data_IF_015312254436
#
_entry.id   IF_015312254436
#
_cell.length_a   1.000
_cell.length_b   1.000
_cell.length_c   1.000
_cell.angle_alpha   90.00
_cell.angle_beta   90.00
_cell.angle_gamma   90.00
#
_symmetry.space_group_name_H-M   'P 1'
#
loop_
_entity.id
_entity.type
_entity.pdbx_description
1 polymer ?
#
# COMPACT_ATOMS: atom_id res chain seq x y z
N UNK A 1 -15.93 -9.02 53.71
CA UNK A 1 -14.52 -8.18 53.39
C UNK A 1 -14.43 -9.34 52.32
N UNK A 2 -14.04 -10.26 52.30
CA UNK A 2 -14.05 -10.88 50.56
C UNK A 2 -14.35 -11.25 49.59
N UNK A 3 -15.77 -10.56 49.28
CA UNK A 3 -16.60 -10.66 48.30
C UNK A 3 -16.07 -9.32 47.57
N UNK A 4 -15.65 -8.38 48.11
CA UNK A 4 -14.98 -6.80 47.67
C UNK A 4 -13.63 -6.86 47.49
N UNK A 5 -13.07 -8.44 47.00
CA UNK A 5 -11.57 -8.54 46.37
C UNK A 5 -11.91 -9.07 45.17
N UNK A 6 -13.15 -9.69 44.75
CA UNK A 6 -13.57 -10.23 43.12
C UNK A 6 -13.69 -9.23 42.30
N UNK A 7 -14.27 -8.26 42.11
CA UNK A 7 -14.86 -7.36 41.32
C UNK A 7 -12.78 -6.46 40.92
N UNK A 8 -12.26 -6.66 41.76
CA UNK A 8 -10.98 -5.84 41.79
C UNK A 8 -9.79 -7.04 41.17
N UNK A 9 -10.25 -8.15 41.20
CA UNK A 9 -9.50 -9.62 41.17
C UNK A 9 -9.72 -10.19 39.71
N UNK A 10 -10.98 -9.24 39.15
CA UNK A 10 -11.36 -9.67 37.47
C UNK A 10 -11.00 -8.45 36.79
N UNK A 11 -10.63 -7.58 37.78
CA UNK A 11 -10.50 -5.74 36.52
C UNK A 11 -9.19 -6.16 36.79
N UNK A 12 -8.03 -6.68 37.70
CA UNK A 12 -6.26 -6.73 37.36
C UNK A 12 -6.34 -7.87 36.11
N UNK A 13 -7.07 -9.08 36.32
CA UNK A 13 -6.94 -10.34 35.50
C UNK A 13 -7.65 -9.47 33.62
N UNK A 14 -8.57 -8.66 33.76
CA UNK A 14 -8.86 -8.31 32.39
C UNK A 14 -7.63 -7.38 32.27
N UNK A 15 -7.19 -6.34 32.90
CA UNK A 15 -5.91 -5.37 32.47
C UNK A 15 -4.94 -6.11 32.36
N UNK A 16 -4.10 -7.35 33.11
CA UNK A 16 -3.17 -8.08 32.51
C UNK A 16 -3.42 -9.24 31.66
N UNK A 17 -4.77 -8.90 30.60
CA UNK A 17 -4.76 -9.86 29.36
C UNK A 17 -5.23 -11.54 29.32
N UNK A 18 -5.46 -11.89 30.80
CA UNK A 18 -5.66 -13.38 31.24
C UNK A 18 -7.17 -13.83 30.66
N UNK A 19 -8.18 -12.16 31.28
CA UNK A 19 -9.62 -12.96 31.21
C UNK A 19 -10.17 -11.61 30.13
N UNK A 20 -10.55 -11.87 29.20
CA UNK A 20 -10.98 -11.07 28.33
C UNK A 20 -12.48 -10.52 28.76
N UNK A 21 -12.68 -9.66 29.76
CA UNK A 21 -14.52 -9.10 30.27
C UNK A 21 -14.42 -8.27 28.88
N UNK A 22 -15.71 -9.09 27.76
CA UNK A 22 -16.34 -7.98 26.78
C UNK A 22 -16.73 -6.89 27.46
N UNK A 23 -17.80 -6.83 28.03
CA UNK A 23 -18.26 -5.60 28.50
C UNK A 23 -17.76 -4.55 28.96
N UNK A 24 -16.08 -4.68 29.75
CA UNK A 24 -15.12 -3.71 29.68
C UNK A 24 -14.32 -3.50 28.72
N UNK A 25 -14.26 -4.37 27.66
CA UNK A 25 -13.87 -3.94 26.60
C UNK A 25 -14.50 -2.89 25.52
N UNK A 26 -15.80 -3.31 25.71
CA UNK A 26 -17.06 -2.32 24.89
C UNK A 26 -16.98 -1.00 25.50
N UNK A 27 -16.42 -1.32 26.91
CA UNK A 27 -16.67 0.31 27.41
C UNK A 27 -15.71 1.18 27.12
N UNK A 28 -14.51 0.53 27.48
CA UNK A 28 -13.17 0.83 26.93
C UNK A 28 -12.80 1.71 26.04
N UNK A 29 -13.90 1.09 24.85
CA UNK A 29 -13.74 1.40 23.52
C UNK A 29 -14.85 2.55 23.61
N UNK A 30 -16.02 2.76 24.03
CA UNK A 30 -17.01 3.65 23.95
C UNK A 30 -15.67 5.00 24.80
N UNK A 31 -15.49 4.96 25.99
CA UNK A 31 -14.70 6.20 26.41
C UNK A 31 -13.50 6.42 25.78
N UNK A 32 -13.05 5.60 24.32
CA UNK A 32 -12.03 6.06 24.16
C UNK A 32 -12.50 6.79 23.08
N UNK A 33 -13.67 6.64 22.01
CA UNK A 33 -14.31 6.94 21.46
C UNK A 33 -14.88 8.69 21.12
N UNK A 34 -15.71 8.41 22.72
CA UNK A 34 -15.95 9.75 23.34
C UNK A 34 -14.21 10.74 23.41
N UNK A 35 -13.38 10.36 24.00
CA UNK A 35 -12.79 11.19 24.47
C UNK A 35 -12.10 11.61 23.25
N UNK A 36 -11.78 10.70 22.35
CA UNK A 36 -11.35 11.42 21.06
C UNK A 36 -11.84 12.34 20.40
N UNK A 37 -13.08 12.02 20.14
CA UNK A 37 -14.20 12.87 19.47
C UNK A 37 -13.93 14.25 20.45
N UNK A 38 -13.84 14.28 21.44
CA UNK A 38 -14.05 15.58 22.42
C UNK A 38 -12.54 15.93 22.15
N UNK A 39 -11.06 15.40 21.92
CA UNK A 39 -10.34 16.03 21.84
C UNK A 39 -9.42 16.00 20.57
N UNK A 40 -10.51 15.91 19.18
CA UNK A 40 -9.74 15.87 18.32
C UNK A 40 -9.85 17.26 17.97
N UNK A 41 -8.79 17.70 17.12
CA UNK A 41 -8.73 19.44 16.67
C UNK A 41 -9.60 19.10 15.29
N UNK A 42 -10.57 20.23 15.64
CA UNK A 42 -11.13 19.96 14.48
C UNK A 42 -10.64 20.85 13.16
N UNK A 43 -9.09 20.62 12.65
CA UNK A 43 -8.66 21.64 11.98
C UNK A 43 -7.96 20.59 10.80
N UNK A 44 -8.32 21.46 9.77
CA UNK A 44 -7.66 20.30 8.23
C UNK A 44 -6.05 20.97 8.40
N UNK A 45 -5.41 19.66 8.29
CA UNK A 45 -4.13 20.09 7.61
C UNK A 45 -3.69 20.82 6.71
N UNK A 46 -3.20 21.74 6.03
CA UNK A 46 -3.50 22.15 4.73
C UNK A 46 -1.97 21.64 3.97
N UNK A 47 -1.31 20.68 4.48
CA UNK A 47 -0.31 20.46 3.85
C UNK A 47 -0.96 18.84 3.46
N UNK A 48 -1.53 18.69 4.11
CA UNK A 48 -1.96 17.46 3.47
C UNK A 48 -3.29 17.26 2.57
N UNK A 49 -3.06 16.87 1.49
CA UNK A 49 -4.29 16.54 -0.14
C UNK A 49 -4.63 15.69 -0.71
N UNK A 50 -5.86 14.90 -0.17
CA UNK A 50 -6.09 13.95 -1.08
C UNK A 50 -6.01 14.11 -1.79
N UNK A 51 -6.47 13.24 -2.69
CA UNK A 51 -6.32 13.48 -4.26
C UNK A 51 -7.25 12.22 -4.74
N UNK A 52 -8.52 12.09 -4.84
CA UNK A 52 -9.62 11.42 -5.04
C UNK A 52 -9.55 10.86 -6.68
N UNK A 53 -9.97 9.45 -7.40
CA UNK A 53 -10.01 8.83 -8.30
C UNK A 53 -11.88 9.01 -8.09
N UNK A 54 -12.46 9.73 -8.76
CA UNK A 54 -14.04 9.87 -8.19
C UNK A 54 -14.66 9.72 -9.73
N UNK A 55 -15.61 9.72 -9.62
CA UNK A 55 -16.84 9.49 -10.95
C UNK A 55 -16.25 10.23 -12.01
N UNK A 56 -16.26 11.63 -11.85
CA UNK A 56 -15.77 12.40 -12.49
C UNK A 56 -14.56 12.40 -13.34
N UNK A 57 -13.80 12.43 -12.41
CA UNK A 57 -12.41 11.85 -13.56
C UNK A 57 -12.32 10.19 -14.04
N UNK A 58 -13.41 9.68 -13.24
CA UNK A 58 -13.19 8.10 -14.32
C UNK A 58 -14.43 8.37 -15.70
N UNK A 59 -15.30 9.57 -16.11
CA UNK A 59 -15.65 9.52 -16.77
C UNK A 59 -14.61 10.81 -18.05
N UNK A 60 -13.48 11.00 -17.34
CA UNK A 60 -12.87 12.47 -18.56
C UNK A 60 -11.56 11.38 -18.80
N UNK A 61 -11.31 10.58 -17.71
CA UNK A 61 -9.73 9.83 -18.16
C UNK A 61 -10.11 8.21 -18.53
N UNK A 62 -11.25 7.66 -18.28
CA UNK A 62 -11.72 6.69 -18.54
C UNK A 62 -11.55 5.65 -17.11
N UNK A 63 -11.99 4.53 -17.78
CA UNK A 63 -11.98 3.49 -16.41
C UNK A 63 -10.85 3.34 -16.03
N UNK A 64 -10.51 2.82 -14.49
CA UNK A 64 -9.58 2.26 -13.49
C UNK A 64 -9.69 0.83 -13.83
N UNK A 65 -8.43 0.05 -13.96
CA UNK A 65 -7.19 1.26 -13.49
C UNK A 65 -6.61 1.69 -14.83
N UNK A 66 -6.15 3.09 -14.71
CA UNK A 66 -5.72 3.53 -15.74
C UNK A 66 -4.10 2.94 -16.28
N UNK A 67 -3.77 2.90 -17.40
CA UNK A 67 -2.84 2.46 -17.96
C UNK A 67 -1.05 3.42 -16.76
N UNK A 68 -0.32 2.79 -17.16
CA UNK A 68 0.65 3.28 -16.32
C UNK A 68 1.98 5.02 -16.99
N UNK A 69 1.13 5.24 -18.41
CA UNK A 69 1.51 6.39 -18.57
C UNK A 69 1.12 7.44 -18.59
N UNK A 70 -0.30 7.27 -18.11
CA UNK A 70 -1.37 8.15 -17.61
C UNK A 70 -1.07 8.40 -16.08
N UNK A 71 -0.33 7.32 -15.35
CA UNK A 71 0.00 7.35 -14.34
C UNK A 71 1.33 7.80 -14.40
N UNK A 72 2.42 7.93 -15.22
CA UNK A 72 3.50 8.54 -15.09
C UNK A 72 3.25 10.10 -15.57
N UNK A 73 1.80 10.36 -15.81
CA UNK A 73 1.81 11.88 -16.68
C UNK A 73 0.86 12.47 -15.50
N UNK A 74 0.33 11.96 -14.79
CA UNK A 74 -0.42 12.34 -12.97
C UNK A 74 0.91 12.72 -12.23
N UNK A 75 1.80 11.96 -12.25
CA UNK A 75 3.07 12.19 -11.16
C UNK A 75 3.89 12.95 -11.22
N UNK A 76 4.13 13.21 -12.79
CA UNK A 76 4.87 14.33 -13.18
C UNK A 76 4.44 15.62 -12.52
N UNK A 77 3.10 15.80 -13.71
CA UNK A 77 1.94 17.11 -13.26
C UNK A 77 2.05 17.50 -11.89
N UNK A 78 1.86 16.19 -11.01
CA UNK A 78 2.02 16.45 -8.96
C UNK A 78 3.43 17.07 -8.72
N UNK A 79 4.40 16.10 -9.23
CA UNK A 79 5.84 16.66 -8.60
C UNK A 79 6.36 18.60 -9.26
N UNK A 80 6.21 18.32 -10.67
CA UNK A 80 7.06 19.11 -11.23
C UNK A 80 5.99 20.85 -11.66
N UNK A 81 5.09 20.47 -11.45
CA UNK A 81 4.03 21.68 -11.90
C UNK A 81 3.48 22.23 -10.59
N UNK A 82 2.50 20.93 -9.55
CA UNK A 82 2.09 21.67 -8.49
C UNK A 82 3.07 21.74 -7.26
N UNK A 83 4.59 20.72 -7.37
CA UNK A 83 5.49 21.38 -6.57
C UNK A 83 5.28 20.49 -4.79
N UNK A 84 4.35 18.92 -5.12
CA UNK A 84 4.56 18.07 -4.35
C UNK A 84 5.45 17.44 -3.67
N UNK A 85 5.82 18.22 -2.06
CA UNK A 85 6.91 17.29 -1.80
C UNK A 85 6.80 15.59 -1.61
N UNK A 86 5.67 15.00 -1.56
CA UNK A 86 5.83 13.82 -1.55
C UNK A 86 4.17 13.46 -1.89
N UNK A 87 4.67 12.35 -2.34
CA UNK A 87 3.15 11.52 -3.20
C UNK A 87 2.86 10.20 -2.54
N UNK A 88 1.90 9.88 -1.96
CA UNK A 88 1.75 8.23 -1.85
C UNK A 88 0.12 7.88 -2.53
N UNK A 89 0.88 6.74 -2.90
CA UNK A 89 -0.26 6.12 -3.32
C UNK A 89 -1.19 4.61 -2.75
N UNK A 90 -2.56 4.56 -2.51
CA UNK A 90 -2.95 4.05 -1.66
C UNK A 90 -3.68 3.25 -2.79
N UNK A 91 -3.04 2.81 -3.95
CA UNK A 91 -2.89 1.72 -4.57
C UNK A 91 -1.45 1.04 -4.99
N UNK A 92 -1.40 -0.75 -5.51
CA UNK A 92 -1.04 -1.54 -5.33
C UNK A 92 -0.91 -2.05 -6.62
N UNK A 93 0.36 -1.75 -7.83
CA UNK A 93 0.59 -1.92 -9.24
C UNK A 93 1.34 -3.31 -9.22
N UNK A 94 0.39 -4.53 -8.96
CA UNK A 94 1.20 -6.03 -8.65
C UNK A 94 0.96 -6.48 -10.05
N UNK A 95 0.35 -5.69 -10.80
CA UNK A 95 0.73 -6.71 -12.22
C UNK A 95 1.01 -5.33 -13.73
N UNK A 96 2.44 -5.76 -14.59
CA UNK A 96 2.75 -5.15 -15.20
C UNK A 96 1.24 -4.52 -16.52
N UNK A 97 1.72 -3.46 -17.08
CA UNK A 97 0.64 -2.69 -17.78
C UNK A 97 0.83 -3.41 -19.31
N UNK A 98 -0.16 -4.19 -19.79
CA UNK A 98 -0.39 -4.60 -20.77
C UNK A 98 -0.94 -3.63 -21.70
N UNK A 99 -1.59 -2.48 -21.43
CA UNK A 99 -2.04 -1.56 -22.41
C UNK A 99 -1.71 -0.63 -23.45
N UNK A 100 -0.39 -1.03 -23.20
CA UNK A 100 0.65 -0.73 -24.49
C UNK A 100 0.00 -1.55 -26.46
N UNK A 101 0.22 -2.48 -25.83
CA UNK A 101 0.17 -3.84 -27.07
C UNK A 101 1.76 -4.09 -27.22
N UNK A 102 2.86 -3.73 -26.26
CA UNK A 102 3.99 -4.03 -26.37
C UNK A 102 4.38 -5.30 -26.76
N UNK A 103 3.63 -6.18 -25.81
CA UNK A 103 3.99 -7.26 -25.19
C UNK A 103 3.71 -8.53 -26.28
N UNK A 104 2.42 -7.80 -27.18
CA UNK A 104 1.66 -8.46 -28.46
C UNK A 104 2.82 -8.17 -29.85
N UNK A 105 3.15 -7.03 -29.48
CA UNK A 105 4.81 -6.71 -30.92
C UNK A 105 6.00 -7.47 -30.19
N UNK A 106 6.06 -7.52 -29.43
CA UNK A 106 7.46 -8.62 -29.08
C UNK A 106 7.25 -10.26 -28.97
N UNK A 107 5.69 -10.35 -29.00
CA UNK A 107 5.48 -11.70 -29.19
C UNK A 107 5.63 -12.15 -30.54
N UNK A 108 4.84 -11.36 -31.40
CA UNK A 108 4.88 -11.17 -33.04
C UNK A 108 6.85 -11.26 -33.51
N UNK A 109 7.16 -10.16 -32.94
CA UNK A 109 8.72 -10.45 -33.18
C UNK A 109 9.81 -12.20 -32.79
N UNK A 110 9.29 -12.55 -32.19
CA UNK A 110 9.78 -13.60 -31.62
C UNK A 110 9.22 -14.51 -32.24
N UNK A 111 8.21 -15.15 -32.84
CA UNK A 111 6.95 -15.81 -33.23
C UNK A 111 6.77 -15.93 -34.75
N UNK A 112 6.21 -15.78 -35.30
CA UNK A 112 5.85 -15.60 -36.81
C UNK A 112 6.66 -14.54 -37.75
N UNK A 113 6.88 -12.71 -36.56
CA UNK A 113 8.19 -12.53 -37.37
C UNK A 113 9.31 -12.35 -37.09
N UNK A 114 9.82 -13.35 -36.77
CA UNK A 114 11.37 -13.94 -36.03
C UNK A 114 12.41 -13.61 -36.99
N UNK A 115 12.19 -13.50 -38.18
CA UNK A 115 12.75 -13.54 -39.70
C UNK A 115 12.80 -12.13 -40.17
N UNK A 116 11.87 -11.09 -40.02
CA UNK A 116 12.26 -9.92 -40.22
C UNK A 116 12.49 -9.00 -39.14
N UNK A 117 14.45 -8.55 -39.72
CA UNK A 117 14.80 -8.07 -39.12
C UNK A 117 14.65 -6.64 -39.12
N UNK A 118 13.60 -5.80 -39.95
CA UNK A 118 13.02 -4.93 -40.16
C UNK A 118 12.04 -4.74 -39.32
N UNK A 119 11.11 -5.24 -38.68
CA UNK A 119 10.11 -5.55 -37.67
C UNK A 119 10.87 -5.20 -36.64
N UNK A 120 12.07 -6.12 -36.39
CA UNK A 120 12.62 -6.08 -34.61
C UNK A 120 13.23 -5.00 -34.50
N UNK A 121 13.86 -4.71 -35.80
CA UNK A 121 14.67 -2.88 -35.26
C UNK A 121 13.22 -1.69 -35.23
N UNK A 122 12.09 -1.72 -35.54
CA UNK A 122 10.74 -1.28 -35.01
C UNK A 122 10.24 -1.71 -33.77
N UNK A 123 10.17 -2.66 -33.86
CA UNK A 123 9.45 -3.11 -32.04
C UNK A 123 10.62 -2.41 -30.89
N UNK A 124 12.00 -2.27 -31.11
CA UNK A 124 13.13 -2.01 -30.41
C UNK A 124 13.15 -0.60 -30.37
N UNK A 125 12.51 0.61 -31.27
CA UNK A 125 12.42 1.69 -31.54
C UNK A 125 11.21 2.15 -30.56
N UNK A 126 10.64 1.20 -30.85
CA UNK A 126 8.72 1.43 -30.36
C UNK A 126 9.08 1.32 -28.22
N UNK A 127 9.91 0.49 -28.21
CA UNK A 127 10.00 0.16 -26.75
C UNK A 127 9.88 1.44 -25.75
N UNK A 128 10.72 2.68 -25.41
CA UNK A 128 10.59 3.27 -25.11
C UNK A 128 9.79 3.87 -25.03
N UNK A 129 8.71 3.92 -25.95
CA UNK A 129 7.39 4.88 -26.27
C UNK A 129 6.17 4.22 -25.38
N UNK A 130 6.30 2.41 -25.52
CA UNK A 130 5.84 1.34 -25.63
C UNK A 130 5.36 1.04 -23.74
N UNK A 131 6.58 1.01 -23.26
CA UNK A 131 7.26 0.45 -22.15
C UNK A 131 6.50 1.89 -21.02
N UNK A 132 5.05 1.56 -20.42
CA UNK A 132 4.23 2.17 -19.50
C UNK A 132 5.25 1.70 -18.25
N UNK A 133 5.16 1.00 -17.80
CA UNK A 133 5.70 0.13 -16.88
C UNK A 133 7.16 0.94 -16.41
N UNK A 134 7.92 1.17 -17.60
CA UNK A 134 8.93 2.05 -16.94
C UNK A 134 9.46 3.28 -17.33
N UNK A 135 7.99 3.63 -17.77
CA UNK A 135 7.45 5.12 -18.30
C UNK A 135 6.92 5.82 -16.79
N UNK A 136 6.18 4.88 -15.99
CA UNK A 136 5.92 5.35 -14.40
C UNK A 136 6.91 5.22 -13.73
N UNK A 137 7.67 4.71 -13.86
CA UNK A 137 8.88 4.00 -13.05
C UNK A 137 10.06 5.46 -12.98
N UNK A 138 10.41 5.95 -14.33
CA UNK A 138 10.91 7.00 -14.10
C UNK A 138 10.45 8.08 -14.22
N UNK A 139 9.40 8.27 -13.61
CA UNK A 139 8.12 9.58 -13.33
C UNK A 139 8.27 9.62 -11.73
N UNK A 140 8.61 8.03 -11.04
CA UNK A 140 8.65 8.16 -9.94
C UNK A 140 10.46 8.44 -9.36
N UNK A 141 10.97 7.69 -10.08
CA UNK A 141 12.98 8.35 -9.92
C UNK A 141 13.19 9.57 -9.57
N UNK A 142 13.64 9.72 -8.03
CA UNK A 142 14.33 10.51 -7.81
C UNK A 142 13.28 11.44 -7.37
N UNK A 143 12.49 10.87 -7.19
CA UNK A 143 11.09 11.79 -6.39
C UNK A 143 10.24 11.48 -4.77
N UNK A 144 9.73 12.11 -4.20
CA UNK A 144 9.71 11.34 -2.68
C UNK A 144 8.43 10.78 -2.91
N UNK A 145 8.57 9.92 -3.39
CA UNK A 145 6.95 8.82 -3.53
C UNK A 145 6.95 7.67 -3.12
N UNK A 146 6.02 7.74 -2.39
CA UNK A 146 5.78 6.31 -1.77
C UNK A 146 4.44 4.94 -2.09
N UNK A 147 5.05 4.29 -2.08
CA UNK A 147 4.41 3.11 -3.11
C UNK A 147 3.45 2.29 -1.67
N UNK A 148 2.14 1.89 -2.09
CA UNK A 148 1.11 1.07 -1.30
C UNK A 148 1.53 -0.57 -1.44
N UNK A 149 1.54 -1.31 -0.10
CA UNK A 149 1.48 -2.50 -0.54
C UNK A 149 0.61 -3.22 0.71
N UNK A 150 0.27 -4.69 0.85
CA UNK A 150 -0.41 -5.05 2.05
C UNK A 150 0.21 -6.25 2.19
N UNK A 151 -0.69 -6.60 3.33
CA UNK A 151 -0.36 -8.35 3.83
C UNK A 151 -1.30 -9.29 3.80
N UNK A 152 -1.45 -10.53 3.87
CA UNK A 152 -2.66 -11.27 3.98
C UNK A 152 -2.05 -12.47 4.42
N UNK A 153 -3.17 -13.07 5.29
CA UNK A 153 -3.11 -14.28 5.97
C UNK A 153 -4.33 -15.68 5.25
N UNK A 154 -3.96 -15.49 3.78
CA UNK A 154 -4.50 -16.49 2.61
C UNK A 154 -3.99 -17.81 3.06
N UNK A 155 -4.83 -18.84 3.04
CA UNK A 155 -4.48 -19.89 3.80
C UNK A 155 -3.18 -20.65 2.10
N UNK A 156 -3.21 -19.96 0.93
CA UNK A 156 -2.29 -19.78 0.18
C UNK A 156 -0.42 -19.86 0.99
N UNK A 157 -0.71 -18.64 1.00
CA UNK A 157 0.58 -18.19 1.96
C UNK A 157 1.50 -17.41 0.72
N UNK A 158 0.64 -16.87 -0.70
CA UNK A 158 0.85 -16.13 -1.91
C UNK A 158 1.58 -14.49 -1.46
N UNK A 159 2.94 -14.60 -2.60
CA UNK A 159 3.45 -13.19 -2.42
C UNK A 159 3.60 -13.00 -3.69
N UNK A 160 3.00 -11.56 -4.17
CA UNK A 160 2.78 -10.92 -5.55
C UNK A 160 3.94 -10.03 -5.45
N UNK A 161 4.43 -9.47 -6.29
CA UNK A 161 5.08 -8.07 -6.78
C UNK A 161 6.97 -8.01 -5.49
N UNK A 162 7.24 -7.22 -5.71
CA UNK A 162 8.23 -7.20 -5.12
C UNK A 162 8.18 -6.05 -3.70
N UNK A 163 8.66 -7.20 -1.90
CA UNK A 163 8.53 -5.75 -1.00
C UNK A 163 9.50 -5.24 -0.59
N UNK A 164 9.47 -4.21 -0.33
CA UNK A 164 10.55 -3.17 0.40
C UNK A 164 11.74 -3.88 0.89
N UNK A 165 12.55 -3.20 0.88
CA UNK A 165 13.91 -4.30 2.23
C UNK A 165 12.70 -3.89 3.66
N UNK A 166 13.46 -4.84 4.59
CA UNK A 166 13.16 -5.34 5.82
C UNK A 166 13.21 -3.41 6.44
N UNK A 167 12.38 -3.16 7.72
CA UNK A 167 12.63 -2.19 8.37
C UNK A 167 14.18 -2.34 9.48
N UNK A 168 13.84 -3.59 9.61
CA UNK A 168 14.80 -4.79 10.58
C UNK A 168 15.38 -5.50 10.48
N UNK A 169 16.77 -6.10 10.08
CA UNK A 169 17.11 -7.35 9.68
C UNK A 169 17.10 -8.37 10.55
N UNK A 170 16.87 -9.65 10.85
CA UNK A 170 17.20 -10.89 12.09
C UNK A 170 18.58 -10.28 12.57
N UNK A 171 19.29 -10.15 12.45
CA UNK A 171 20.76 -9.80 12.90
C UNK A 171 20.48 -8.56 13.67
N UNK A 172 19.93 -7.57 13.57
CA UNK A 172 19.33 -6.21 14.46
C UNK A 172 18.40 -6.39 15.07
N UNK A 173 17.71 -7.58 14.88
CA UNK A 173 16.76 -7.77 16.14
C UNK A 173 17.56 -9.06 16.86
N UNK A 174 18.30 -9.47 16.89
CA UNK A 174 19.13 -10.28 18.01
C UNK A 174 18.01 -11.52 18.52
N UNK A 175 18.17 -11.34 19.42
CA UNK A 175 17.45 -12.33 20.72
C UNK A 175 16.32 -11.18 21.10
N UNK A 176 15.83 -10.58 21.04
CA UNK A 176 14.39 -9.60 21.02
C UNK A 176 13.33 -10.37 20.27
N UNK A 177 12.34 -10.72 21.07
CA UNK A 177 10.74 -11.36 21.13
C UNK A 177 10.11 -9.92 20.33
N UNK A 178 10.42 -9.39 19.37
CA UNK A 178 8.60 -8.36 18.76
C UNK A 178 7.58 -9.31 18.61
N UNK A 179 7.16 -8.81 19.74
CA UNK A 179 5.20 -9.32 19.65
C UNK A 179 4.67 -8.65 18.05
N UNK A 180 4.70 -8.97 17.13
CA UNK A 180 3.98 -8.26 16.04
C UNK A 180 3.51 -9.31 15.00
N UNK A 181 2.33 -8.86 14.31
CA UNK A 181 1.33 -9.53 13.54
C UNK A 181 2.29 -10.44 12.37
N UNK A 182 1.71 -11.34 12.58
CA UNK A 182 3.13 -12.43 11.57
C UNK A 182 1.81 -12.85 10.47
N UNK A 183 2.29 -11.99 9.00
CA UNK A 183 1.48 -12.62 7.75
C UNK A 183 2.30 -13.84 7.35
N UNK A 184 1.25 -14.37 5.86
CA UNK A 184 2.28 -15.26 5.46
C UNK A 184 1.62 -15.21 4.05
N UNK A 185 1.37 -14.43 3.41
CA UNK A 185 0.91 -13.48 1.98
C UNK A 185 1.22 -12.50 1.89
N UNK A 186 1.78 -11.67 0.59
CA UNK A 186 1.54 -9.96 0.89
C UNK A 186 1.16 -9.79 -0.84
N UNK A 187 0.91 -8.43 -1.47
CA UNK A 187 0.45 -8.06 -2.33
C UNK A 187 1.32 -6.87 -2.31
N UNK A 188 2.18 -6.67 -3.69
CA UNK A 188 2.83 -5.25 -3.30
C UNK A 188 3.27 -4.77 -4.84
N UNK A 189 3.96 -3.99 -5.63
CA UNK A 189 3.70 -3.63 -6.42
C UNK A 189 5.01 -3.97 -7.60
N UNK A 190 5.08 -4.14 -8.86
CA UNK A 190 6.11 -5.24 -9.61
C UNK A 190 7.30 -4.25 -9.70
N UNK A 191 8.00 -5.05 -9.84
CA UNK A 191 10.03 -4.82 -9.49
C UNK A 191 10.38 -3.71 -9.76
N UNK A 192 10.07 -3.25 -10.95
CA UNK A 192 10.46 -1.99 -11.77
C UNK A 192 10.03 -0.66 -10.74
N UNK A 193 8.45 -0.74 -10.58
CA UNK A 193 7.93 0.06 -9.79
C UNK A 193 8.31 0.43 -8.29
N UNK A 194 8.52 -1.26 -7.43
CA UNK A 194 9.33 -0.68 -6.62
C UNK A 194 10.73 -0.22 -5.94
N UNK A 195 11.76 -0.68 -7.16
CA UNK A 195 12.99 -0.37 -7.36
C UNK A 195 12.93 1.33 -7.62
N UNK A 196 11.81 2.04 -8.45
CA UNK A 196 12.43 3.29 -8.76
C UNK A 196 11.57 4.20 -7.48
N UNK A 197 10.52 3.50 -6.54
CA UNK A 197 10.17 4.06 -5.19
C UNK A 197 10.89 4.69 -4.72
N UNK A 198 11.95 5.63 -3.95
CA UNK A 198 12.67 5.42 -2.85
C UNK A 198 12.16 4.43 -0.89
N UNK A 199 10.27 5.06 -1.04
CA UNK A 199 10.07 4.62 -0.28
C UNK A 199 8.43 3.42 -0.28
N UNK A 200 8.19 2.66 0.81
CA UNK A 200 6.85 2.01 0.46
C UNK A 200 6.40 1.71 2.02
N UNK A 201 5.06 1.74 1.92
CA UNK A 201 4.18 1.81 3.23
C UNK A 201 3.05 0.54 2.88
N UNK A 202 2.70 0.25 4.33
CA UNK A 202 1.68 -1.04 4.17
C UNK A 202 0.28 -0.23 4.55
N UNK A 203 -0.63 -0.79 4.07
CA UNK A 203 -1.92 -0.21 4.70
C UNK A 203 -2.98 -1.03 4.85
N UNK A 204 -2.07 -2.40 5.53
CA UNK A 204 -3.55 -2.91 6.72
C UNK A 204 -3.48 -2.19 8.02
N UNK A 205 -5.20 -2.43 7.83
CA UNK A 205 -5.67 -1.80 9.08
C UNK A 205 -6.14 -2.80 9.76
N UNK A 206 -5.99 -3.09 11.26
CA UNK A 206 -6.37 -3.99 12.03
C UNK A 206 -8.14 -3.26 12.93
N UNK A 207 -8.98 -3.93 12.07
CA UNK A 207 -10.43 -3.57 12.77
C UNK A 207 -10.75 -4.25 14.24
N UNK A 208 -10.86 -3.39 15.13
CA UNK A 208 -11.49 -4.26 16.61
C UNK A 208 -12.57 -4.65 16.35
N UNK A 209 -13.57 -5.81 17.32
CA UNK A 209 -14.60 -6.61 17.61
C UNK A 209 -15.67 -5.78 16.71
N UNK A 210 -15.61 -4.21 16.76
CA UNK A 210 -17.05 -3.94 16.52
C UNK A 210 -16.67 -3.23 14.99
N UNK A 211 -15.57 -3.78 14.49
CA UNK A 211 -15.39 -3.19 13.10
C UNK A 211 -14.75 -2.13 12.41
N UNK A 212 -14.47 -1.16 14.28
CA UNK A 212 -13.79 -0.20 13.81
C UNK A 212 -12.19 0.10 13.82
N UNK A 213 -11.23 1.26 13.45
CA UNK A 213 -10.26 0.49 13.42
C UNK A 213 -9.83 2.11 14.40
N UNK A 214 -9.16 1.88 15.51
CA UNK A 214 -8.45 2.63 16.79
C UNK A 214 -6.82 2.36 16.53
N UNK A 215 -6.21 1.20 15.73
CA UNK A 215 -4.90 1.81 16.34
C UNK A 215 -4.43 1.05 14.40
N UNK A 216 -3.49 1.07 14.04
CA UNK A 216 -2.39 1.28 13.19
C UNK A 216 -1.16 0.02 13.44
N UNK A 217 -0.86 -0.71 13.00
CA UNK A 217 0.25 -1.72 13.52
C UNK A 217 1.66 -0.65 12.46
N UNK A 218 2.54 -0.66 13.64
CA UNK A 218 3.58 0.47 12.86
C UNK A 218 5.04 -0.25 12.17
N UNK A 219 4.67 -1.98 12.44
CA UNK A 219 6.15 -2.69 11.58
C UNK A 219 5.25 -3.89 12.02
#
# INVERSE_FOLDING_TARGET
>A
MLWALVPVALGVLHASGVVPLQLLERLEHLVYDVRLRLTLPHTLDERIVIVDIDESSLERVGRWPWSRDKMAAFATELFERQGVSVLGFDVVFAEADDSSGLKSLQQLARGSLKDDAHFAREVDRLVPSLDFDARFANALDTQNAVLGYYFTSDRDGKGRGALPSPVFTPEQLGSSVLRATEWNGYGSNIEVLARAAPAAGFFNAMADDDGLVRALPLL
#
